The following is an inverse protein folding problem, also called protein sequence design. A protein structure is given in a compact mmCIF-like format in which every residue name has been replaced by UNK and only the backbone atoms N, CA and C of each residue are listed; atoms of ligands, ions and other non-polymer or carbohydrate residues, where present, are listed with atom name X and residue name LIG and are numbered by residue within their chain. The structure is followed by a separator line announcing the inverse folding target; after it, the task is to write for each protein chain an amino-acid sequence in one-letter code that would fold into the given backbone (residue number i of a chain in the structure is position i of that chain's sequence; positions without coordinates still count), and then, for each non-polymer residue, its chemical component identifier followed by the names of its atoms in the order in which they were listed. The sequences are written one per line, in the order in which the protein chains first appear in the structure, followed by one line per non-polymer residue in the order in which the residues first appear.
data_IF_139842510347
#
_entry.id   IF_139842510347
#
_cell.length_a   1.000
_cell.length_b   1.000
_cell.length_c   1.000
_cell.angle_alpha   90.00
_cell.angle_beta   90.00
_cell.angle_gamma   90.00
#
_symmetry.space_group_name_H-M   'P 1'
#
loop_
_entity.id
_entity.type
_entity.pdbx_description
1 polymer ?
#
# COMPACT_ATOMS: atom_id res chain seq x y z
N UNK A 1 -15.64 3.72 8.08
CA UNK A 1 -15.24 4.86 6.55
C UNK A 1 -14.63 3.73 5.33
N UNK A 2 -15.73 3.30 4.90
CA UNK A 2 -15.31 1.86 3.51
C UNK A 2 -14.60 3.63 2.80
N UNK A 3 -13.64 2.53 2.28
CA UNK A 3 -12.24 3.69 1.33
C UNK A 3 -12.96 2.97 0.37
N UNK A 4 -13.76 3.72 -0.81
CA UNK A 4 -14.28 3.66 -1.92
C UNK A 4 -12.58 3.79 -2.83
N UNK A 5 -12.35 3.09 -3.39
CA UNK A 5 -10.90 2.56 -4.22
C UNK A 5 -11.87 2.39 -5.41
N UNK A 6 -11.36 3.45 -6.69
CA UNK A 6 -11.37 3.51 -8.07
C UNK A 6 -11.35 2.20 -8.60
N UNK A 7 -11.90 0.97 -9.38
CA UNK A 7 -11.12 -0.58 -10.08
C UNK A 7 -10.59 0.60 -10.88
N UNK A 8 -9.61 -0.23 -11.37
CA UNK A 8 -8.98 -0.24 -12.47
C UNK A 8 -9.30 -0.65 -13.43
N UNK A 9 -9.19 -0.03 -14.73
CA UNK A 9 -10.01 -0.52 -16.28
C UNK A 9 -9.47 -1.35 -17.08
N UNK A 10 -8.65 -1.81 -16.46
CA UNK A 10 -7.77 -3.68 -17.05
C UNK A 10 -7.89 -4.17 -16.07
N UNK A 11 -8.37 -5.49 -16.60
CA UNK A 11 -8.91 -6.81 -16.19
C UNK A 11 -6.95 -7.51 -15.60
N UNK A 12 -6.99 -7.74 -14.80
CA UNK A 12 -5.34 -8.82 -14.14
C UNK A 12 -6.45 -10.28 -13.73
N UNK A 13 -5.21 -11.40 -14.09
CA UNK A 13 -5.81 -12.30 -13.61
C UNK A 13 -4.55 -13.03 -12.48
N UNK A 14 -4.35 -12.01 -11.74
CA UNK A 14 -3.17 -12.53 -10.38
C UNK A 14 -4.42 -12.95 -9.45
N UNK A 15 -4.21 -14.16 -8.98
CA UNK A 15 -4.60 -14.45 -7.50
C UNK A 15 -4.87 -13.06 -6.48
N UNK A 16 -3.17 -12.66 -6.04
CA UNK A 16 -3.46 -11.92 -5.11
C UNK A 16 -3.25 -10.52 -5.70
N UNK A 17 -4.25 -10.04 -6.43
CA UNK A 17 -5.00 -9.08 -7.10
C UNK A 17 -6.27 -8.41 -6.22
N UNK A 18 -6.47 -7.51 -5.40
CA UNK A 18 -6.89 -6.95 -4.57
C UNK A 18 -8.40 -6.37 -5.17
N UNK A 19 -8.64 -6.97 -6.77
CA UNK A 19 -9.84 -6.41 -7.29
C UNK A 19 -10.40 -6.76 -8.28
N UNK A 20 -9.90 -8.35 -8.40
CA UNK A 20 -9.88 -9.57 -9.58
C UNK A 20 -9.79 -11.05 -8.84
N UNK A 21 -8.44 -10.97 -8.07
CA UNK A 21 -8.56 -12.26 -7.28
C UNK A 21 -8.88 -12.63 -5.58
N UNK A 22 -8.77 -12.94 -4.94
CA UNK A 22 -9.33 -13.71 -3.87
C UNK A 22 -8.61 -12.73 -2.25
N UNK A 23 -7.57 -11.80 -2.59
CA UNK A 23 -6.85 -10.82 -1.50
C UNK A 23 -7.76 -9.76 -1.41
N UNK A 24 -8.63 -10.21 0.25
CA UNK A 24 -9.42 -9.11 0.69
C UNK A 24 -8.58 -7.49 1.26
N UNK A 25 -9.11 -6.32 1.05
CA UNK A 25 -8.10 -5.10 1.37
C UNK A 25 -8.68 -5.18 2.96
N UNK A 26 -7.80 -5.07 3.85
CA UNK A 26 -8.37 -4.87 5.52
C UNK A 26 -7.00 -4.26 6.24
N UNK A 27 -7.82 -3.76 7.50
CA UNK A 27 -7.03 -2.71 8.33
C UNK A 27 -6.55 -1.20 7.91
N UNK A 28 -5.63 -0.87 8.05
CA UNK A 28 -5.62 0.68 8.35
C UNK A 28 -5.00 0.87 6.67
N UNK A 29 -4.94 2.39 6.10
CA UNK A 29 -4.42 2.78 5.36
C UNK A 29 -2.89 3.67 5.60
N UNK A 30 -2.40 3.72 4.64
CA UNK A 30 -1.22 4.65 4.79
C UNK A 30 -0.27 5.10 3.37
N UNK A 31 0.03 6.32 3.20
CA UNK A 31 0.10 6.88 2.07
C UNK A 31 2.26 7.06 2.62
N UNK A 32 2.71 6.22 1.41
CA UNK A 32 4.09 6.83 1.09
C UNK A 32 4.71 6.81 -0.06
N UNK A 33 6.13 6.80 0.19
CA UNK A 33 6.84 7.21 -1.91
C UNK A 33 7.04 5.91 -2.14
N UNK A 34 7.09 5.51 -3.04
CA UNK A 34 7.86 4.05 -4.22
C UNK A 34 9.26 3.91 -3.71
N UNK A 35 9.41 3.46 -3.28
CA UNK A 35 11.68 3.64 -3.41
C UNK A 35 11.58 2.68 -4.01
N UNK A 36 11.61 1.34 -4.74
CA UNK A 36 12.32 0.88 -5.50
C UNK A 36 10.71 -0.33 -5.95
N UNK A 37 10.92 -0.46 -7.54
CA UNK A 37 9.87 -1.69 -8.38
C UNK A 37 11.10 -2.32 -8.95
N UNK A 38 12.00 -2.76 -8.61
CA UNK A 38 12.92 -4.41 -9.39
C UNK A 38 12.27 -5.54 -9.35
N UNK A 39 11.48 -5.42 -8.32
CA UNK A 39 11.12 -6.87 -7.87
C UNK A 39 9.46 -7.48 -8.92
N UNK A 40 9.29 -8.76 -9.56
CA UNK A 40 8.03 -8.93 -9.74
C UNK A 40 6.79 -8.96 -8.85
N UNK A 41 5.83 -7.53 -9.45
CA UNK A 41 4.65 -7.46 -8.57
C UNK A 41 4.53 -7.12 -7.17
N UNK A 42 6.12 -6.59 -7.19
CA UNK A 42 5.55 -6.28 -5.62
C UNK A 42 6.53 -5.21 -5.62
N UNK A 43 6.43 -4.19 -4.64
CA UNK A 43 6.49 -2.72 -4.71
C UNK A 43 7.24 -1.91 -3.36
N UNK A 44 8.42 -2.02 -3.07
CA UNK A 44 9.49 -1.48 -1.48
C UNK A 44 8.56 0.30 -1.24
N UNK A 45 8.13 0.01 -0.32
CA UNK A 45 7.17 1.93 -0.13
C UNK A 45 7.99 2.43 0.93
N UNK A 46 8.94 3.47 1.11
CA UNK A 46 9.12 4.64 2.03
C UNK A 46 8.45 4.90 2.62
N UNK A 47 8.31 5.16 4.35
CA UNK A 47 7.32 6.33 5.23
C UNK A 47 8.79 6.73 5.90
N UNK A 48 8.84 7.92 5.56
CA UNK A 48 9.73 9.04 6.72
C UNK A 48 8.73 9.62 7.84
N UNK A 49 9.13 9.23 9.12
CA UNK A 49 8.58 9.71 10.64
C UNK A 49 9.37 10.49 11.16
N UNK A 50 9.25 11.75 12.01
CA UNK A 50 9.69 12.62 13.05
C UNK A 50 9.75 11.43 13.95
N UNK A 51 10.72 11.15 15.24
CA UNK A 51 10.35 10.59 16.25
C UNK A 51 10.66 11.45 17.54
N UNK A 52 9.53 11.93 18.29
CA UNK A 52 10.01 12.64 18.90
C UNK A 52 10.74 11.84 20.30
N UNK A 53 11.73 13.24 20.80
CA UNK A 53 12.79 12.70 22.19
C UNK A 53 12.52 13.08 23.20
N UNK A 54 12.21 12.97 24.35
CA UNK A 54 11.45 13.45 25.67
C UNK A 54 12.45 14.52 26.28
N UNK A 55 13.26 13.53 26.14
CA UNK A 55 14.95 14.20 26.91
C UNK A 55 14.66 15.51 26.87
N UNK A 56 14.82 16.29 25.40
CA UNK A 56 15.55 17.21 25.01
C UNK A 56 14.07 18.31 24.87
N UNK A 57 13.02 18.26 26.02
CA UNK A 57 12.36 19.05 26.34
C UNK A 57 12.18 20.54 27.47
#
# INVERSE_FOLDING_TARGET
MSLVFKKPKKTCNDRNCPFHGDLPVRGRVFEGVVASAKMDKTVIVKRDYLHYVPKFK
#
